data_IF_917595266665
#
_entry.id   IF_917595266665
#
_cell.length_a   1.000
_cell.length_b   1.000
_cell.length_c   1.000
_cell.angle_alpha   90.00
_cell.angle_beta   90.00
_cell.angle_gamma   90.00
#
_symmetry.space_group_name_H-M   'P 1'
#
loop_
_entity.id
_entity.type
_entity.pdbx_description
1 polymer ?
#
# COMPACT_ATOMS: atom_id res chain seq x y z
N UNK A 1 13.33 -1.10 -15.26
CA UNK A 1 12.62 -2.29 -14.90
C UNK A 1 11.45 -1.87 -14.90
N UNK A 2 10.42 -2.76 -14.43
CA UNK A 2 9.19 -2.16 -14.59
C UNK A 2 8.04 -1.15 -14.18
N UNK A 3 7.06 -1.04 -15.08
CA UNK A 3 5.97 0.26 -15.06
C UNK A 3 5.78 0.58 -13.56
N UNK A 4 5.81 -0.69 -12.73
CA UNK A 4 5.30 -0.06 -10.96
C UNK A 4 6.02 0.91 -10.54
N UNK A 5 7.44 0.70 -10.84
CA UNK A 5 8.74 1.87 -10.34
C UNK A 5 8.11 3.27 -10.17
N UNK A 6 7.73 3.57 -11.06
CA UNK A 6 7.33 5.08 -11.15
C UNK A 6 6.10 5.43 -10.63
N UNK A 7 5.49 4.48 -9.83
CA UNK A 7 4.72 4.75 -8.72
C UNK A 7 4.78 4.55 -7.65
N UNK A 8 6.22 4.42 -7.79
CA UNK A 8 7.28 4.62 -6.29
C UNK A 8 6.97 6.68 -5.85
N UNK A 9 6.14 6.60 -4.60
CA UNK A 9 5.33 7.88 -4.32
C UNK A 9 6.58 8.81 -3.37
N UNK A 10 7.47 8.03 -2.44
CA UNK A 10 8.51 8.35 -1.78
C UNK A 10 9.01 7.45 -0.94
N UNK A 11 10.32 7.99 -1.00
CA UNK A 11 11.49 7.33 0.29
C UNK A 11 11.24 8.42 1.45
N UNK A 12 11.14 7.66 2.67
CA UNK A 12 11.20 8.02 3.87
C UNK A 12 11.79 7.70 4.74
N UNK A 13 13.02 8.68 5.51
CA UNK A 13 13.47 7.89 7.00
C UNK A 13 12.43 7.39 7.86
N UNK A 14 12.96 6.51 8.29
CA UNK A 14 12.28 5.38 9.74
C UNK A 14 12.72 6.64 10.89
N UNK A 15 11.76 6.88 11.69
CA UNK A 15 11.72 7.24 12.66
C UNK A 15 12.53 6.32 13.54
N UNK A 16 13.93 6.61 14.39
CA UNK A 16 14.91 6.20 15.53
C UNK A 16 15.58 4.92 14.74
N UNK A 17 15.83 4.85 13.13
CA UNK A 17 16.56 3.69 12.19
C UNK A 17 17.33 4.74 11.29
N UNK A 18 18.63 4.53 11.65
CA UNK A 18 19.60 5.81 10.87
C UNK A 18 20.01 4.66 9.36
N UNK A 19 19.85 3.98 9.51
CA UNK A 19 19.76 2.69 8.50
C UNK A 19 18.25 2.32 7.73
N UNK A 20 17.59 2.49 8.25
CA UNK A 20 15.97 2.07 7.52
C UNK A 20 15.30 3.04 6.50
N UNK A 21 14.99 2.73 5.43
CA UNK A 21 13.87 3.51 4.76
C UNK A 21 12.68 3.22 4.26
N UNK A 22 11.98 3.62 4.34
CA UNK A 22 10.06 3.22 3.96
C UNK A 22 9.83 3.60 2.73
N UNK A 23 9.48 2.96 1.86
CA UNK A 23 8.97 3.31 0.48
C UNK A 23 7.15 3.00 0.55
N UNK A 24 6.42 3.86 -0.17
CA UNK A 24 5.26 3.82 -0.13
C UNK A 24 4.75 3.99 -1.56
N UNK A 25 3.62 2.81 -1.91
CA UNK A 25 3.35 2.51 -3.19
C UNK A 25 2.04 3.19 -2.99
N UNK A 26 1.49 3.77 -4.23
CA UNK A 26 -0.31 3.47 -4.60
C UNK A 26 -0.62 3.32 -5.72
N UNK A 27 -1.95 3.16 -5.56
CA UNK A 27 -3.10 2.49 -6.56
C UNK A 27 -2.16 0.77 -7.28
N UNK A 28 -2.48 0.75 -8.13
CA UNK A 28 -2.47 -0.88 -8.54
C UNK A 28 -0.70 -1.21 -8.85
N UNK A 29 0.50 -0.42 -8.55
CA UNK A 29 1.47 -0.70 -8.31
C UNK A 29 2.02 -1.46 -7.10
N UNK A 30 1.19 -1.08 -5.80
CA UNK A 30 1.15 -1.44 -4.66
C UNK A 30 0.98 -3.23 -5.42
N UNK A 31 -0.49 -3.49 -5.57
CA UNK A 31 -0.79 -4.80 -6.16
C UNK A 31 0.68 -5.59 -7.06
N UNK A 32 1.03 -5.08 -7.94
CA UNK A 32 1.90 -5.53 -8.82
C UNK A 32 3.17 -5.66 -7.76
N UNK A 33 3.76 -5.10 -7.10
CA UNK A 33 4.72 -5.41 -6.08
C UNK A 33 4.22 -6.20 -5.06
N UNK A 34 3.65 -6.75 -4.79
CA UNK A 34 3.06 -7.60 -3.67
C UNK A 34 3.42 -9.24 -4.66
N UNK A 35 3.03 -9.26 -6.21
CA UNK A 35 3.60 -10.00 -6.93
C UNK A 35 5.02 -10.79 -7.06
N UNK A 36 6.01 -9.83 -7.02
CA UNK A 36 7.45 -9.84 -7.18
C UNK A 36 8.08 -10.31 -6.37
N UNK A 37 9.14 -10.57 -6.75
CA UNK A 37 10.27 -11.47 -5.50
C UNK A 37 10.97 -10.24 -5.11
N UNK A 38 10.99 -10.44 -3.91
CA UNK A 38 12.22 -9.60 -3.10
C UNK A 38 13.24 -9.27 -3.60
N UNK A 39 14.06 -9.78 -4.18
CA UNK A 39 15.20 -9.48 -5.66
C UNK A 39 14.59 -8.38 -6.76
N UNK A 40 13.68 -8.87 -7.23
CA UNK A 40 12.61 -7.88 -8.55
C UNK A 40 12.50 -6.79 -7.93
N UNK A 41 11.81 -6.66 -6.82
CA UNK A 41 11.43 -5.12 -6.00
C UNK A 41 12.81 -4.36 -5.42
N UNK A 42 13.64 -5.44 -4.51
CA UNK A 42 15.30 -4.81 -4.40
C UNK A 42 15.77 -3.93 -5.53
N UNK A 43 16.56 -4.25 -6.54
CA UNK A 43 16.91 -4.24 -8.47
C UNK A 43 16.10 -2.81 -8.50
N UNK A 44 14.35 -2.94 -9.00
CA UNK A 44 13.48 -1.75 -9.45
C UNK A 44 14.05 -0.53 -8.17
N UNK A 45 13.64 -0.20 -6.81
CA UNK A 45 14.23 0.55 -5.77
C UNK A 45 15.29 0.46 -6.29
N UNK A 46 16.31 -0.10 -6.16
CA UNK A 46 17.79 0.39 -6.19
C UNK A 46 17.97 1.55 -7.46
N UNK A 47 17.50 0.98 -8.53
CA UNK A 47 17.55 1.60 -9.69
C UNK A 47 17.19 3.00 -9.65
N UNK A 48 15.79 3.41 -9.41
CA UNK A 48 15.43 4.48 -8.83
C UNK A 48 16.03 5.10 -7.80
N UNK A 49 16.91 4.47 -6.89
CA UNK A 49 17.64 5.68 -5.72
C UNK A 49 18.71 6.05 -6.56
N UNK A 50 19.57 5.47 -7.17
CA UNK A 50 20.85 5.27 -7.93
C UNK A 50 20.59 6.74 -9.36
N UNK A 51 19.28 6.32 -9.64
CA UNK A 51 18.95 7.35 -11.06
C UNK A 51 18.86 8.87 -10.35
N UNK A 52 17.95 8.99 -9.09
CA UNK A 52 18.26 10.37 -8.29
C UNK A 52 19.24 10.94 -7.45
N UNK A 53 19.57 10.11 -6.94
CA UNK A 53 20.71 10.43 -5.61
C UNK A 53 22.40 9.60 -5.96
N UNK A 54 22.24 8.85 -6.73
CA UNK A 54 23.66 7.71 -7.63
C UNK A 54 24.52 8.61 -7.87
N UNK A 55 24.57 9.86 -8.18
CA UNK A 55 25.43 10.84 -8.74
C UNK A 55 26.28 11.63 -7.20
N UNK A 56 25.42 11.52 -6.72
CA UNK A 56 26.09 12.81 -5.59
C UNK A 56 26.40 11.16 -4.24
N UNK A 57 25.71 10.23 -3.56
CA UNK A 57 26.18 9.17 -2.98
C UNK A 57 26.08 8.00 -3.63
N UNK A 58 27.06 7.23 -3.08
CA UNK A 58 27.40 5.86 -3.08
C UNK A 58 25.80 5.00 -2.35
N UNK A 59 25.04 4.29 -2.55
CA UNK A 59 23.90 4.22 -2.21
C UNK A 59 24.50 2.27 -1.97
N UNK A 60 24.45 1.99 -0.55
CA UNK A 60 24.60 0.10 -0.61
C UNK A 60 23.48 -0.24 -0.78
N UNK A 61 23.39 -1.62 -1.32
CA UNK A 61 22.57 -2.42 -1.21
C UNK A 61 21.91 -3.02 0.14
N UNK A 62 20.74 -2.75 0.52
CA UNK A 62 20.07 -3.21 0.95
C UNK A 62 20.24 -4.65 1.82
N UNK A 63 20.13 -4.96 3.17
CA UNK A 63 20.42 -6.02 3.53
C UNK A 63 19.46 -7.51 4.04
N UNK A 64 18.21 -6.24 4.13
CA UNK A 64 16.72 -6.82 4.10
C UNK A 64 15.81 -5.92 3.44
N UNK A 65 14.69 -6.61 3.24
CA UNK A 65 13.11 -6.03 2.78
C UNK A 65 12.19 -6.35 3.58
N UNK A 66 11.62 -5.64 3.88
CA UNK A 66 10.06 -6.01 4.67
C UNK A 66 9.28 -5.52 3.56
N UNK A 67 8.53 -5.89 3.13
CA UNK A 67 7.10 -5.54 2.00
C UNK A 67 5.90 -5.97 3.06
N UNK A 68 4.79 -5.60 2.87
CA UNK A 68 3.59 -5.52 3.58
C UNK A 68 2.44 -5.96 2.28
N UNK A 69 1.44 -7.14 2.28
CA UNK A 69 1.00 -7.76 1.42
C UNK A 69 -0.50 -7.51 1.90
N UNK A 70 -0.65 -6.41 1.94
CA UNK A 70 -2.53 -5.96 2.62
C UNK A 70 -3.39 -6.45 1.60
N UNK A 71 -3.02 -6.67 0.02
CA UNK A 71 -4.08 -7.23 -0.48
C UNK A 71 -4.42 -8.14 -0.95
N UNK A 72 -3.15 -9.07 -0.88
CA UNK A 72 -3.34 -10.75 -1.19
C UNK A 72 -3.43 -11.62 0.24
N UNK A 73 -3.18 -10.51 1.51
CA UNK A 73 -3.29 -11.40 2.98
C UNK A 73 -5.18 -11.64 3.11
N UNK A 74 -5.57 -12.81 3.34
CA UNK A 74 -6.70 -13.26 3.38
C UNK A 74 -7.55 -12.31 4.40
N UNK A 75 -6.78 -11.99 5.48
CA UNK A 75 -7.62 -11.36 6.64
C UNK A 75 -7.61 -9.62 6.58
N UNK A 76 -6.98 -9.11 5.65
CA UNK A 76 -6.84 -7.66 5.47
C UNK A 76 -7.18 -6.98 4.46
N UNK A 77 -7.76 -7.78 3.01
CA UNK A 77 -8.44 -7.55 2.25
C UNK A 77 -8.25 -6.17 1.35
N UNK A 78 -7.04 -5.63 1.52
CA UNK A 78 -6.90 -3.98 1.29
C UNK A 78 -6.41 -3.38 2.48
N UNK A 79 -5.50 -1.67 1.98
CA UNK A 79 -4.95 -1.48 3.08
C UNK A 79 -5.93 -0.83 3.96
N UNK A 80 -7.14 0.35 3.06
CA UNK A 80 -7.68 1.58 4.03
C UNK A 80 -8.83 1.50 3.17
N UNK A 81 -10.02 1.73 3.55
CA UNK A 81 -11.21 2.13 3.22
C UNK A 81 -11.36 3.70 2.89
N UNK A 82 -11.73 3.83 1.59
CA UNK A 82 -12.05 5.01 0.58
C UNK A 82 -13.52 5.51 0.39
N UNK A 83 -14.16 6.28 0.11
CA UNK A 83 -15.31 6.75 -0.35
C UNK A 83 -15.34 6.85 -1.91
N UNK A 84 -15.98 6.43 -2.55
CA UNK A 84 -15.86 5.78 -3.96
C UNK A 84 -17.19 6.79 -4.88
N UNK A 85 -16.64 7.28 -6.01
CA UNK A 85 -17.37 8.34 -7.08
C UNK A 85 -19.12 6.82 -6.66
N UNK A 86 -18.95 5.70 -6.54
CA UNK A 86 -20.54 5.38 -6.36
C UNK A 86 -20.87 5.60 -5.74
N UNK A 87 -20.13 5.44 -3.97
CA UNK A 87 -20.88 5.65 -2.92
C UNK A 87 -21.03 7.57 -2.73
N UNK A 88 -20.46 8.35 -3.61
CA UNK A 88 -20.90 9.93 -3.65
C UNK A 88 -22.51 9.51 -4.25
N UNK A 89 -22.07 8.74 -5.23
CA UNK A 89 -23.34 9.01 -5.90
C UNK A 89 -24.85 8.43 -5.43
N UNK A 90 -24.48 7.29 -4.56
CA UNK A 90 -25.37 7.08 -3.88
C UNK A 90 -26.02 7.92 -2.19
N UNK A 91 -25.05 8.60 -2.49
CA UNK A 91 -25.18 9.49 -0.93
C UNK A 91 -24.78 8.57 0.54
N UNK A 92 -23.92 7.83 0.29
CA UNK A 92 -23.52 6.56 1.19
C UNK A 92 -22.04 7.46 2.22
N UNK A 93 -22.56 7.41 3.17
CA UNK A 93 -21.29 8.26 3.81
C UNK A 93 -20.61 7.12 4.90
N UNK A 94 -19.57 7.53 5.34
CA UNK A 94 -19.04 6.63 6.61
C UNK A 94 -20.31 6.45 7.93
N UNK A 95 -21.16 7.65 8.08
CA UNK A 95 -22.45 7.22 9.23
C UNK A 95 -23.08 6.28 8.89
N UNK A 96 -23.06 5.78 7.36
CA UNK A 96 -23.83 4.59 7.14
C UNK A 96 -23.43 3.11 7.53
N UNK A 97 -21.51 3.43 7.65
CA UNK A 97 -21.26 2.50 7.59
C UNK A 97 -21.30 1.73 9.15
N UNK A 98 -21.06 3.04 10.18
CA UNK A 98 -21.60 2.90 11.71
C UNK A 98 -22.41 2.33 11.87
N UNK A 99 -23.85 2.40 11.27
CA UNK A 99 -24.95 1.50 11.37
C UNK A 99 -24.75 -0.12 11.50
N UNK A 100 -24.84 -0.36 12.47
CA UNK A 100 -24.70 -2.32 12.98
C UNK A 100 -25.68 -2.97 11.51
N UNK A 101 -25.09 -4.08 11.39
CA UNK A 101 -25.42 -4.58 9.86
C UNK A 101 -25.96 -5.81 11.11
N UNK A 102 -27.30 -6.43 11.16
CA UNK A 102 -27.64 -7.12 11.83
C UNK A 102 -27.64 -8.61 11.41
N UNK A 103 -26.89 -9.67 12.05
CA UNK A 103 -27.23 -10.96 11.73
C UNK A 103 -28.43 -11.46 11.62
N UNK A 104 -28.94 -12.82 11.45
CA UNK A 104 -30.58 -13.44 11.37
C UNK A 104 -30.90 -13.49 12.66
N UNK A 105 -29.82 -13.48 13.66
CA UNK A 105 -29.78 -13.80 14.77
C UNK A 105 -29.69 -12.22 15.95
N UNK A 106 -29.94 -11.12 15.00
CA UNK A 106 -30.34 -9.82 15.54
C UNK A 106 -28.98 -9.64 16.15
N UNK A 107 -28.15 -9.90 15.84
CA UNK A 107 -26.75 -9.58 16.39
C UNK A 107 -25.68 -8.39 15.71
N UNK A 108 -25.21 -7.38 15.88
CA UNK A 108 -24.30 -6.87 14.75
C UNK A 108 -22.89 -7.59 14.97
N UNK A 109 -23.25 -6.99 13.04
CA UNK A 109 -21.67 -7.70 12.37
C UNK A 109 -21.18 -6.41 11.91
N UNK A 110 -20.39 -6.17 12.31
CA UNK A 110 -18.90 -5.33 11.82
C UNK A 110 -18.43 -6.05 10.63
N UNK A 111 -19.40 -5.05 9.22
CA UNK A 111 -18.69 -5.39 8.01
C UNK A 111 -17.43 -4.29 7.14
N UNK A 112 -16.27 -4.43 7.52
CA UNK A 112 -15.35 -3.48 7.02
C UNK A 112 -15.23 -3.96 5.43
N UNK A 113 -16.02 -3.15 4.97
CA UNK A 113 -15.46 -2.48 3.41
C UNK A 113 -14.23 -2.04 3.23
N UNK A 114 -13.28 -2.83 2.68
CA UNK A 114 -11.60 -2.34 2.33
C UNK A 114 -11.49 -2.54 1.00
N UNK A 115 -11.93 -1.26 0.06
CA UNK A 115 -11.45 -0.80 -1.34
C UNK A 115 -10.34 -0.43 -1.12
N UNK A 116 -9.20 -0.81 -1.47
CA UNK A 116 -7.47 -0.43 -1.81
C UNK A 116 -8.22 0.59 -2.30
N UNK A 117 -7.84 2.13 -2.25
CA UNK A 117 -7.74 3.50 -2.58
C UNK A 117 -7.27 3.51 -4.07
N UNK A 118 -8.27 3.91 -4.99
CA UNK A 118 -8.25 4.37 -6.49
C UNK A 118 -7.78 5.70 -6.66
N UNK A 119 -6.97 6.49 -7.26
CA UNK A 119 -7.31 7.98 -7.81
C UNK A 119 -6.16 7.78 -9.11
#
# INVERSE_FOLDING_TARGET
HGSWAAYTYAFHPVVNHDRMMCVWFSGQSGRTMESLTEEEVTEGLMELLNKFVGKIYNVPQPEAILRSDWWSYPHTLGAYSYRTVLSDSRNLSNSDLAKPVLDVNNKPVSILYTLGAYS
#
